data_IF_940888947164
#
_entry.id   IF_940888947164
#
_cell.length_a   1.000
_cell.length_b   1.000
_cell.length_c   1.000
_cell.angle_alpha   90.00
_cell.angle_beta   90.00
_cell.angle_gamma   90.00
#
_symmetry.space_group_name_H-M   'P 1'
#
loop_
_entity.id
_entity.type
_entity.pdbx_description
1 polymer ?
#
# COMPACT_ATOMS: atom_id res chain seq x y z
N UNK A 1 -6.62 -12.78 7.48
CA UNK A 1 -6.61 -11.56 6.79
C UNK A 1 -4.86 -12.06 6.66
N UNK A 2 -3.83 -11.07 7.47
CA UNK A 2 -2.76 -11.19 7.49
C UNK A 2 -2.12 -12.21 6.96
N UNK A 3 -2.61 -13.90 7.43
CA UNK A 3 -1.58 -15.01 6.51
C UNK A 3 -2.57 -15.31 5.69
N UNK A 4 -3.42 -14.87 4.94
CA UNK A 4 -4.26 -15.18 4.22
C UNK A 4 -3.48 -14.45 2.54
N UNK A 5 -2.87 -13.15 2.59
CA UNK A 5 -2.02 -12.83 1.86
C UNK A 5 -2.38 -11.23 1.56
N UNK A 6 -3.01 -10.77 2.74
CA UNK A 6 -3.50 -9.69 2.65
C UNK A 6 -2.39 -8.54 1.74
N UNK A 7 -1.37 -8.58 2.65
CA UNK A 7 0.02 -7.99 2.21
C UNK A 7 0.38 -7.90 0.72
N UNK A 8 0.12 -9.00 0.33
CA UNK A 8 0.40 -9.07 -1.20
C UNK A 8 -0.61 -8.67 -2.05
N UNK A 9 -1.78 -7.94 -1.38
CA UNK A 9 -3.26 -7.52 -2.30
C UNK A 9 -2.67 -6.29 -2.03
N UNK A 10 -2.51 -5.98 -0.77
CA UNK A 10 -2.26 -3.83 -1.11
C UNK A 10 -0.69 -3.86 -1.84
N UNK A 11 0.06 -4.81 -1.98
CA UNK A 11 1.40 -4.65 -2.76
C UNK A 11 0.58 -4.46 -3.87
N UNK A 12 -0.27 -5.27 -4.56
CA UNK A 12 -0.10 -5.24 -6.15
C UNK A 12 -1.26 -3.70 -5.82
N UNK A 13 -1.44 -3.03 -5.22
CA UNK A 13 -2.38 -1.66 -5.50
C UNK A 13 -1.32 -0.54 -5.18
N UNK A 14 -0.51 -0.82 -4.16
CA UNK A 14 0.61 -0.08 -3.87
C UNK A 14 1.33 1.05 -4.78
N UNK A 15 1.29 2.57 -4.93
CA UNK A 15 2.19 3.32 -5.65
C UNK A 15 3.01 4.33 -4.67
N UNK A 16 4.09 4.52 -5.29
CA UNK A 16 4.91 5.65 -4.50
C UNK A 16 4.21 6.95 -4.20
N UNK A 17 3.35 7.44 -5.80
CA UNK A 17 2.76 8.84 -5.56
C UNK A 17 1.44 8.49 -5.46
N UNK A 18 0.73 7.88 -5.17
CA UNK A 18 -0.77 7.75 -5.21
C UNK A 18 -1.00 8.61 -3.98
N UNK A 19 -2.48 9.44 -3.84
CA UNK A 19 -3.16 9.91 -3.15
C UNK A 19 -4.04 9.24 -2.26
N UNK A 20 -3.23 8.85 -1.18
CA UNK A 20 -4.78 7.44 -0.57
C UNK A 20 -5.71 8.17 0.23
N UNK A 21 -6.30 9.61 -0.07
CA UNK A 21 -6.97 9.98 0.65
C UNK A 21 -8.49 9.51 -0.80
N UNK A 22 -8.59 8.78 -1.91
CA UNK A 22 -9.64 8.55 -2.76
C UNK A 22 -9.34 7.38 -3.83
N UNK A 23 -11.01 6.64 -3.45
CA UNK A 23 -11.17 5.27 -3.86
C UNK A 23 -10.60 4.32 -2.93
N UNK A 24 -10.59 2.99 -3.86
CA UNK A 24 -9.93 1.68 -3.13
C UNK A 24 -9.05 2.06 -2.24
N UNK A 25 -7.82 2.98 -2.52
CA UNK A 25 -6.89 3.77 -1.46
C UNK A 25 -6.60 3.90 -0.53
N UNK A 26 -8.42 4.63 0.14
CA UNK A 26 -8.87 4.57 0.97
C UNK A 26 -9.19 3.44 1.94
N UNK A 27 -9.12 2.23 1.53
CA UNK A 27 -9.68 0.94 2.36
C UNK A 27 -8.63 0.84 3.16
N UNK A 28 -9.25 0.48 3.97
CA UNK A 28 -8.06 -0.07 5.32
C UNK A 28 -7.76 -1.13 5.35
N UNK A 29 -6.26 -1.22 5.41
CA UNK A 29 -5.21 -2.10 5.12
C UNK A 29 -4.33 -1.18 3.86
N UNK A 30 -5.25 -0.87 3.21
CA UNK A 30 -4.52 0.12 1.91
C UNK A 30 -3.53 1.64 2.28
N UNK A 31 -4.09 1.94 3.43
CA UNK A 31 -3.18 3.63 4.10
C UNK A 31 -2.55 2.82 5.12
N UNK A 32 -2.92 1.78 5.36
CA UNK A 32 -1.80 1.83 6.79
C UNK A 32 -0.75 1.02 6.77
N UNK A 33 -0.65 0.56 5.61
CA UNK A 33 0.81 -0.37 5.14
C UNK A 33 1.80 0.26 4.38
N UNK A 34 0.89 1.62 3.67
CA UNK A 34 1.83 2.50 3.06
C UNK A 34 3.41 2.78 3.00
N UNK A 35 3.63 3.55 4.74
CA UNK A 35 4.86 3.63 5.82
C UNK A 35 5.60 2.29 5.37
N UNK A 36 5.61 1.17 5.28
CA UNK A 36 5.81 0.11 5.41
C UNK A 36 6.39 -0.08 4.01
N UNK A 37 5.43 -0.07 3.13
CA UNK A 37 6.14 -0.36 1.52
C UNK A 37 7.20 0.70 1.31
N UNK A 38 6.57 1.82 1.57
CA UNK A 38 7.84 2.82 1.08
C UNK A 38 9.40 2.71 2.05
N UNK A 39 9.38 2.44 2.98
CA UNK A 39 10.68 2.04 3.55
C UNK A 39 11.36 0.83 2.70
N UNK A 40 10.27 -0.22 2.52
CA UNK A 40 11.11 -1.51 2.06
C UNK A 40 10.83 -1.24 0.59
N UNK A 41 10.17 -0.28 -0.51
CA UNK A 41 10.95 -0.19 -1.78
C UNK A 41 12.40 0.80 -1.95
N UNK A 42 12.59 1.62 -0.55
CA UNK A 42 13.62 2.50 -0.33
C UNK A 42 14.55 1.67 -0.28
N UNK A 43 14.63 0.96 0.25
CA UNK A 43 16.44 0.20 0.77
C UNK A 43 16.65 -0.86 -0.16
N UNK A 44 15.57 -1.73 -0.93
CA UNK A 44 15.80 -2.70 -1.91
C UNK A 44 16.42 -2.19 -2.99
N UNK A 45 16.01 -0.54 -3.58
CA UNK A 45 16.41 0.02 -4.37
C UNK A 45 18.20 0.92 -4.27
N UNK A 46 17.74 1.29 -2.84
CA UNK A 46 19.28 1.46 -2.21
C UNK A 46 20.71 0.44 -2.61
N UNK A 47 20.33 -0.56 -2.51
CA UNK A 47 21.15 -1.88 -2.40
C UNK A 47 21.72 -2.63 -3.84
N UNK A 48 20.87 -2.12 -4.31
CA UNK A 48 20.68 -2.55 -6.43
C UNK A 48 21.70 -1.34 -7.03
N UNK A 49 22.19 -0.26 -6.52
CA UNK A 49 22.59 0.85 -6.85
C UNK A 49 24.01 0.78 -7.08
N UNK A 50 24.67 -0.05 -6.25
CA UNK A 50 25.90 -0.56 -5.85
C UNK A 50 26.67 -1.38 -6.61
N UNK A 51 25.42 -1.82 -7.89
CA UNK A 51 26.46 -3.17 -8.52
C UNK A 51 26.04 -3.18 -9.24
N UNK A 52 26.03 -1.85 -10.43
CA UNK A 52 25.98 -1.16 -11.64
C UNK A 52 27.06 -0.36 -11.79
N UNK A 53 28.51 -0.85 -11.02
CA UNK A 53 29.42 0.13 -12.00
C UNK A 53 30.52 -1.46 -12.75
N UNK A 54 29.45 -1.68 -13.98
CA UNK A 54 30.45 -2.41 -14.71
C UNK A 54 30.76 -1.68 -16.21
N UNK A 55 31.56 -0.68 -16.05
CA UNK A 55 32.29 -0.42 -17.39
C UNK A 55 32.20 -0.57 -18.27
N UNK A 56 31.51 -0.13 -19.29
CA UNK A 56 30.77 -0.41 -20.89
C UNK A 56 31.70 1.06 -21.52
N UNK A 57 32.55 0.95 -22.86
CA UNK A 57 33.20 1.46 -23.64
C UNK A 57 32.22 1.87 -24.49
N UNK A 58 32.21 3.34 -24.84
CA UNK A 58 31.10 3.43 -26.19
C UNK A 58 31.78 3.45 -27.22
N UNK A 59 30.97 2.93 -28.81
CA UNK A 59 31.22 3.04 -29.78
C UNK A 59 30.31 2.28 -30.59
N UNK A 60 28.96 3.65 -31.27
CA UNK A 60 28.54 3.71 -32.18
C UNK A 60 27.24 2.58 -32.75
N UNK A 61 26.42 3.41 -32.24
CA UNK A 61 25.17 2.59 -33.11
C UNK A 61 23.42 3.33 -32.46
N UNK A 62 22.92 3.62 -33.82
CA UNK A 62 22.04 4.69 -33.94
C UNK A 62 20.34 3.07 -33.99
N UNK A 63 19.39 3.93 -33.53
CA UNK A 63 18.01 3.12 -33.06
C UNK A 63 17.32 3.58 -32.20
N UNK A 64 15.88 4.72 -32.65
CA UNK A 64 14.95 5.17 -31.84
C UNK A 64 14.41 4.17 -32.20
N UNK A 65 13.59 3.87 -30.66
CA UNK A 65 12.47 2.93 -30.20
C UNK A 65 11.97 3.22 -28.61
N UNK A 66 10.84 3.53 -28.12
CA UNK A 66 9.97 3.18 -27.02
C UNK A 66 10.57 3.16 -25.40
N UNK A 67 10.79 3.91 -25.07
CA UNK A 67 10.52 3.70 -23.18
C UNK A 67 10.04 2.48 -23.12
N UNK A 68 10.52 1.92 -22.13
CA UNK A 68 10.00 0.74 -21.55
C UNK A 68 10.87 0.68 -19.96
N UNK A 69 11.05 1.52 -19.38
CA UNK A 69 11.42 1.64 -18.23
C UNK A 69 11.04 0.84 -16.84
N UNK A 70 11.05 -0.31 -17.47
CA UNK A 70 11.04 -1.73 -16.89
C UNK A 70 12.13 -2.05 -15.84
N UNK A 71 12.84 -0.57 -15.26
CA UNK A 71 13.52 -0.99 -14.03
C UNK A 71 13.04 -1.48 -12.43
N UNK A 72 13.47 -2.26 -12.50
CA UNK A 72 12.86 -2.82 -10.93
C UNK A 72 12.02 -3.00 -10.35
N UNK A 73 11.00 -3.79 -10.84
CA UNK A 73 9.89 -4.59 -10.28
C UNK A 73 10.45 -5.69 -9.04
N UNK A 74 10.23 -4.87 -7.80
CA UNK A 74 10.60 -5.72 -6.39
C UNK A 74 9.62 -6.67 -6.27
N UNK A 75 9.62 -7.92 -6.62
CA UNK A 75 8.45 -8.61 -7.02
C UNK A 75 7.85 -9.45 -5.69
N UNK A 76 6.63 -10.01 -5.37
CA UNK A 76 5.98 -10.39 -4.24
C UNK A 76 6.99 -11.46 -3.70
N UNK A 77 7.59 -11.99 -4.46
CA UNK A 77 8.24 -13.22 -3.74
C UNK A 77 10.06 -12.74 -3.01
N UNK A 78 10.11 -11.40 -3.74
CA UNK A 78 11.16 -10.94 -3.09
C UNK A 78 10.50 -9.86 -1.46
N UNK A 79 9.30 -9.41 -1.32
CA UNK A 79 8.78 -8.94 -0.23
C UNK A 79 9.04 -10.38 0.91
N UNK A 80 8.25 -11.24 0.20
CA UNK A 80 8.39 -12.78 1.40
C UNK A 80 9.62 -13.33 1.85
N UNK A 81 10.80 -13.28 0.85
CA UNK A 81 12.24 -13.71 1.09
C UNK A 81 12.75 -12.43 2.05
N UNK A 82 12.61 -11.43 2.04
CA UNK A 82 13.20 -9.86 2.89
C UNK A 82 12.45 -10.15 4.62
N UNK A 83 11.09 -10.48 4.55
CA UNK A 83 10.47 -10.97 5.64
C UNK A 83 11.00 -12.20 6.55
N UNK A 84 10.88 -13.56 5.91
CA UNK A 84 11.94 -14.60 5.71
C UNK A 84 13.29 -14.85 5.92
N UNK A 85 13.99 -13.61 5.31
CA UNK A 85 15.47 -13.71 5.53
C UNK A 85 16.07 -12.64 6.89
N UNK A 86 15.21 -11.83 6.53
CA UNK A 86 15.66 -10.04 7.81
C UNK A 86 15.40 -10.41 9.43
N UNK A 87 16.63 -11.07 9.50
CA UNK A 87 16.90 -10.80 11.40
C UNK A 87 16.94 -9.34 11.56
N UNK A 88 16.47 -8.23 10.86
CA UNK A 88 16.47 -7.05 11.27
C UNK A 88 15.00 -6.69 11.93
N UNK A 89 15.46 -6.53 13.16
CA UNK A 89 14.14 -6.22 14.04
C UNK A 89 13.39 -4.80 13.51
N UNK A 90 13.92 -4.06 12.72
CA UNK A 90 13.36 -3.00 12.33
C UNK A 90 12.14 -3.19 11.07
N UNK A 91 12.46 -4.29 10.13
CA UNK A 91 11.47 -4.55 9.40
C UNK A 91 9.89 -5.28 9.65
N UNK A 92 10.30 -5.91 10.92
CA UNK A 92 8.97 -6.63 11.73
C UNK A 92 8.59 -5.99 12.52
N UNK A 93 9.10 -4.64 13.30
CA UNK A 93 8.66 -3.58 14.13
C UNK A 93 7.46 -3.12 13.06
N UNK A 94 8.14 -2.48 12.13
CA UNK A 94 7.50 -1.15 11.24
C UNK A 94 6.25 -2.19 10.33
N UNK A 95 5.97 -3.78 10.14
CA UNK A 95 5.12 -4.30 9.78
C UNK A 95 3.96 -4.70 10.95
N UNK A 96 4.35 -4.35 12.35
CA UNK A 96 3.89 -5.13 13.58
C UNK A 96 3.07 -3.74 13.85
N UNK A 97 3.64 -2.49 13.50
CA UNK A 97 2.83 -1.44 14.11
C UNK A 97 2.05 -1.07 12.47
N UNK A 98 2.30 -0.89 11.43
CA UNK A 98 1.00 -0.98 10.44
C UNK A 98 -0.22 -2.13 10.76
N UNK A 99 -0.07 -3.09 11.20
CA UNK A 99 -0.71 -4.54 11.60
C UNK A 99 -1.69 -3.56 12.66
N UNK A 100 -1.08 -3.22 13.90
CA UNK A 100 -1.66 -2.44 15.03
C UNK A 100 -2.60 -1.41 14.78
N UNK A 101 -2.05 -0.55 13.47
CA UNK A 101 -3.03 0.83 13.04
C UNK A 101 -4.15 0.01 12.75
N UNK A 102 -4.04 -1.05 11.72
CA UNK A 102 -4.93 -1.25 10.72
C UNK A 102 -5.87 -2.46 11.72
N UNK A 103 -5.47 -2.83 13.39
CA UNK A 103 -6.51 -3.22 13.72
C UNK A 103 -7.17 -2.47 14.98
N UNK A 104 -6.30 -0.81 15.00
CA UNK A 104 -7.23 -0.32 15.44
C UNK A 104 -8.30 0.74 15.28
N UNK A 105 -8.09 1.11 13.59
CA UNK A 105 -8.83 1.52 12.55
C UNK A 105 -9.68 0.74 12.52
N UNK A 106 -9.65 -0.47 12.42
CA UNK A 106 -10.73 -1.32 11.92
C UNK A 106 -11.69 -1.35 13.62
N UNK A 107 -10.99 -1.80 14.79
CA UNK A 107 -11.82 -1.36 16.22
C UNK A 107 -12.64 -0.22 15.65
N UNK A 108 -12.13 1.19 15.49
CA UNK A 108 -12.44 2.57 15.45
C UNK A 108 -14.26 2.46 14.32
N UNK A 109 -13.80 1.29 13.40
CA UNK A 109 -15.20 1.51 12.51
C UNK A 109 -16.32 0.40 12.68
N UNK A 110 -15.61 0.00 13.89
CA UNK A 110 -16.96 -1.30 14.18
C UNK A 110 -17.41 -0.61 15.37
N UNK A 111 -16.53 0.45 16.33
CA UNK A 111 -17.73 0.76 17.08
C UNK A 111 -18.61 2.27 16.59
N UNK A 112 -17.69 3.01 15.73
CA UNK A 112 -18.64 3.84 15.21
C UNK A 112 -19.90 3.74 14.55
N UNK A 113 -20.13 2.27 13.98
CA UNK A 113 -20.73 1.44 13.16
C UNK A 113 -22.21 1.02 14.32
N UNK A 114 -21.37 0.54 15.13
CA UNK A 114 -22.05 0.28 16.48
C UNK A 114 -22.92 0.88 17.12
N UNK A 115 -22.32 2.27 17.62
CA UNK A 115 -23.04 3.59 17.84
C UNK A 115 -24.05 3.99 16.66
N UNK A 116 -23.60 4.24 15.81
CA UNK A 116 -24.60 4.76 14.75
C UNK A 116 -25.85 3.36 14.64
N UNK A 117 -25.61 2.12 14.99
CA UNK A 117 -27.12 1.40 14.80
C UNK A 117 -27.83 1.74 16.16
N UNK A 118 -26.83 2.12 17.27
CA UNK A 118 -27.97 2.47 18.42
C UNK A 118 -28.30 3.61 18.16
N UNK A 119 -28.09 4.66 17.83
CA UNK A 119 -28.77 6.25 17.62
C UNK A 119 -29.94 6.17 16.27
N UNK A 120 -30.97 5.08 16.21
CA UNK A 120 -31.66 5.13 15.14
C UNK A 120 -32.99 5.93 16.30
N UNK A 121 -33.03 7.42 15.52
CA UNK A 121 -34.16 7.81 15.21
C UNK A 121 -33.77 7.84 13.50
N UNK A 122 -34.64 6.67 13.01
CA UNK A 122 -34.65 7.23 11.22
C UNK A 122 -33.26 7.22 9.89
N UNK A 123 -32.85 5.74 9.75
CA UNK A 123 -31.98 5.54 8.09
C UNK A 123 -33.54 6.50 7.37
N UNK A 124 -34.08 6.86 7.51
CA UNK A 124 -35.36 7.14 6.29
C UNK A 124 -34.81 8.57 6.36
N UNK A 125 -34.54 9.46 7.21
CA UNK A 125 -34.34 10.85 7.11
C UNK A 125 -32.71 10.99 6.42
N UNK A 126 -31.85 9.74 6.73
CA UNK A 126 -30.71 10.27 6.08
C UNK A 126 -30.54 9.75 4.74
N UNK A 127 -30.93 8.84 4.13
CA UNK A 127 -31.46 8.25 2.75
C UNK A 127 -32.15 9.55 2.04
N UNK A 128 -33.08 9.80 2.69
CA UNK A 128 -34.13 11.39 2.02
C UNK A 128 -33.11 12.18 1.47
N UNK A 129 -32.29 12.97 2.67
CA UNK A 129 -31.01 14.27 2.56
C UNK A 129 -29.96 13.58 1.19
N UNK A 130 -29.84 12.42 1.34
CA UNK A 130 -28.90 11.95 0.04
C UNK A 130 -29.45 11.72 -1.21
N UNK A 131 -30.62 11.38 -1.05
CA UNK A 131 -31.30 10.67 -2.05
C UNK A 131 -31.85 12.93 -3.02
N UNK A 132 -31.77 13.33 -2.29
CA UNK A 132 -32.51 14.70 -2.65
C UNK A 132 -31.01 15.87 -2.80
N UNK A 133 -29.85 15.11 -2.34
CA UNK A 133 -28.67 16.01 -3.06
C UNK A 133 -28.57 15.45 -4.63
N UNK A 134 -29.02 14.60 -5.03
CA UNK A 134 -28.73 14.16 -6.49
C UNK A 134 -29.80 14.91 -7.51
N UNK A 135 -30.51 15.86 -7.06
CA UNK A 135 -31.52 15.97 -7.92
C UNK A 135 -32.08 17.40 -7.69
N UNK A 136 -30.87 18.27 -7.75
CA UNK A 136 -30.81 19.37 -7.66
C UNK A 136 -29.41 20.17 -8.53
#
# INVERSE_FOLDING_TARGET
>A
MIDAGLLNEVYDIYSLTSDYTRGLRQDIGVREFEDFLRIFHSNTNASHSRITDSHYDSSAGCGTSTSTNKGNMISRENLRAILDFSDDDFYKIILQEAIDKLKENTRRLVRCQSYMHHIKPSWSTFTHLVTNWNYS
#
